data_IF_660875170877
#
_entry.id   IF_660875170877
#
_cell.length_a   1.000
_cell.length_b   1.000
_cell.length_c   1.000
_cell.angle_alpha   90.00
_cell.angle_beta   90.00
_cell.angle_gamma   90.00
#
_symmetry.space_group_name_H-M   'P 1'
#
loop_
_entity.id
_entity.type
_entity.pdbx_description
1 polymer ?
#
# COMPACT_ATOMS: atom_id res chain seq x y z
N UNK A 1 46.36 -1.83 19.21
CA UNK A 1 45.62 -1.29 17.93
C UNK A 1 44.76 -2.25 17.27
N UNK A 2 44.91 -3.68 17.60
CA UNK A 2 43.85 -4.52 16.53
C UNK A 2 42.47 -4.87 17.56
N UNK A 3 42.35 -5.04 18.70
CA UNK A 3 41.30 -4.36 19.53
C UNK A 3 40.44 -3.71 19.05
N UNK A 4 40.59 -2.02 18.99
CA UNK A 4 40.55 -0.99 18.59
C UNK A 4 39.53 -1.08 17.09
N UNK A 5 40.17 -1.32 16.27
CA UNK A 5 39.79 -2.17 15.08
C UNK A 5 38.74 -3.30 14.88
N UNK A 6 38.61 -4.13 15.82
CA UNK A 6 37.63 -4.92 15.52
C UNK A 6 36.26 -4.32 16.30
N UNK A 7 36.21 -3.43 17.34
CA UNK A 7 35.43 -2.54 17.79
C UNK A 7 34.68 -1.95 16.92
N UNK A 8 35.54 -1.02 16.15
CA UNK A 8 35.40 0.03 15.11
C UNK A 8 34.22 -0.61 14.05
N UNK A 9 34.74 -1.86 13.68
CA UNK A 9 34.41 -2.75 12.48
C UNK A 9 32.87 -3.41 13.10
N UNK A 10 32.50 -3.50 14.50
CA UNK A 10 31.42 -4.17 15.20
C UNK A 10 30.46 -3.11 15.08
N UNK A 11 30.92 -1.82 15.80
CA UNK A 11 29.90 -0.76 15.74
C UNK A 11 29.57 -0.75 14.57
N UNK A 12 30.15 -0.49 13.53
CA UNK A 12 29.86 -0.21 12.10
C UNK A 12 28.82 -1.35 11.33
N UNK A 13 28.87 -2.55 11.95
CA UNK A 13 28.29 -3.15 11.50
C UNK A 13 26.34 -3.52 12.19
N UNK A 14 26.77 -2.96 13.62
CA UNK A 14 25.39 -2.91 14.33
C UNK A 14 25.03 -1.70 13.76
N UNK A 15 24.89 -0.46 13.10
CA UNK A 15 24.61 0.43 12.65
C UNK A 15 24.17 0.57 11.45
N UNK A 16 24.37 -0.34 10.88
CA UNK A 16 24.18 -1.33 8.99
C UNK A 16 22.62 -2.08 9.62
N UNK A 17 22.52 -3.04 10.64
CA UNK A 17 21.53 -3.41 10.87
C UNK A 17 20.37 -2.45 11.21
N UNK A 18 20.52 -1.34 11.84
CA UNK A 18 19.13 -0.17 12.57
C UNK A 18 18.41 0.02 11.04
N UNK A 19 19.42 0.29 10.08
CA UNK A 19 18.98 1.42 8.87
C UNK A 19 18.03 0.39 7.86
N UNK A 20 18.48 -1.38 7.73
CA UNK A 20 17.63 -2.09 7.10
C UNK A 20 16.13 -1.94 7.58
N UNK A 21 15.80 -2.06 9.13
CA UNK A 21 14.60 -2.33 9.66
C UNK A 21 13.61 -0.98 9.41
N UNK A 22 13.83 0.05 9.40
CA UNK A 22 12.99 1.34 9.43
C UNK A 22 12.31 2.07 7.79
N UNK A 23 12.10 1.52 6.61
CA UNK A 23 10.76 1.06 5.79
C UNK A 23 9.50 0.72 6.19
N UNK A 24 9.12 1.52 6.82
CA UNK A 24 7.40 1.65 7.34
C UNK A 24 6.83 1.58 5.71
N UNK A 25 6.42 0.36 5.38
CA UNK A 25 5.62 0.12 3.91
C UNK A 25 4.35 1.05 3.87
N UNK A 26 3.82 1.82 3.19
CA UNK A 26 2.65 2.33 3.32
C UNK A 26 1.50 1.21 2.43
N UNK A 27 0.57 0.81 3.21
CA UNK A 27 -0.70 0.02 2.86
C UNK A 27 -1.76 0.61 1.86
N UNK A 28 -1.54 1.37 0.65
CA UNK A 28 -2.72 1.84 0.28
C UNK A 28 -4.02 1.62 -0.40
N UNK A 29 -5.03 2.06 0.15
CA UNK A 29 -6.56 1.81 -0.22
C UNK A 29 -7.48 2.42 -0.81
N UNK A 30 -7.89 2.18 -2.02
CA UNK A 30 -8.69 3.11 -2.74
C UNK A 30 -9.88 2.51 -3.13
N UNK A 31 -11.07 3.21 -3.77
CA UNK A 31 -12.04 2.84 -4.44
C UNK A 31 -12.04 3.81 -5.72
N UNK A 32 -11.40 4.74 -5.90
CA UNK A 32 -10.94 5.33 -6.93
C UNK A 32 -9.81 4.95 -8.03
N UNK A 33 -10.21 4.22 -9.16
CA UNK A 33 -9.44 3.86 -10.17
C UNK A 33 -8.30 4.83 -10.62
N UNK A 34 -8.57 5.92 -10.67
CA UNK A 34 -7.71 7.41 -10.91
C UNK A 34 -6.47 7.37 -9.74
N UNK A 35 -7.03 6.81 -8.91
CA UNK A 35 -6.00 7.02 -7.50
C UNK A 35 -5.33 6.01 -7.30
N UNK A 36 -5.53 4.35 -8.07
CA UNK A 36 -5.05 3.49 -8.03
C UNK A 36 -4.22 3.37 -9.40
N UNK A 37 -4.37 4.01 -10.57
CA UNK A 37 -3.43 4.12 -11.70
C UNK A 37 -2.47 4.82 -11.04
N UNK A 38 -2.12 5.67 -11.22
CA UNK A 38 -1.89 6.55 -9.96
C UNK A 38 -0.52 6.02 -9.56
N UNK A 39 -0.90 5.50 -8.30
CA UNK A 39 -0.20 4.46 -7.57
C UNK A 39 0.88 3.75 -8.15
N UNK A 40 0.13 2.57 -8.90
CA UNK A 40 0.67 1.78 -9.95
C UNK A 40 1.93 2.36 -10.60
N UNK A 41 1.74 3.94 -11.33
CA UNK A 41 2.48 4.79 -12.00
C UNK A 41 3.83 5.15 -10.83
N UNK A 42 3.12 5.14 -9.97
CA UNK A 42 4.25 5.72 -8.48
C UNK A 42 5.71 4.08 -8.60
N UNK A 43 4.87 3.47 -8.39
CA UNK A 43 5.51 2.19 -7.84
C UNK A 43 5.00 1.73 -6.85
N UNK A 44 4.38 2.45 -6.08
CA UNK A 44 3.39 1.89 -4.97
C UNK A 44 1.98 1.43 -5.22
N UNK A 45 2.10 0.36 -5.31
CA UNK A 45 0.42 -0.63 -6.25
C UNK A 45 -0.34 -0.20 -4.56
N UNK A 46 -2.02 -0.72 -4.98
CA UNK A 46 -2.86 -0.49 -4.12
C UNK A 46 -2.63 -1.54 -3.57
N UNK A 47 -2.73 -2.06 -2.03
CA UNK A 47 -3.38 -2.98 -0.85
C UNK A 47 -4.54 -3.40 -1.61
N UNK A 48 -5.40 -2.92 -1.66
CA UNK A 48 -6.98 -2.79 -2.34
C UNK A 48 -7.33 -2.05 -2.91
N UNK A 49 -8.10 -2.30 -3.65
CA UNK A 49 -9.01 -1.28 -4.78
C UNK A 49 -10.09 -1.92 -4.97
N UNK A 50 -11.37 -0.95 -5.14
CA UNK A 50 -12.82 -1.24 -5.10
C UNK A 50 -13.30 -1.39 -6.40
N UNK A 51 -13.91 -2.78 -6.83
CA UNK A 51 -14.41 -2.94 -7.88
C UNK A 51 -13.53 -3.54 -9.36
N UNK A 52 -12.99 -4.52 -8.86
CA UNK A 52 -11.52 -4.89 -9.52
C UNK A 52 -12.21 -5.70 -11.01
N UNK A 53 -13.14 -6.39 -10.30
CA UNK A 53 -13.72 -6.60 -11.89
C UNK A 53 -13.96 -5.98 -12.44
N UNK A 54 -14.78 -4.81 -12.59
CA UNK A 54 -15.00 -3.95 -13.36
C UNK A 54 -13.77 -3.08 -14.05
N UNK A 55 -12.77 -2.70 -13.03
CA UNK A 55 -11.60 -2.34 -13.54
C UNK A 55 -10.78 -3.19 -14.43
N UNK A 56 -10.91 -4.43 -14.30
CA UNK A 56 -10.41 -5.75 -15.29
C UNK A 56 -10.71 -5.66 -16.48
N UNK A 57 -12.13 -5.05 -16.79
CA UNK A 57 -12.96 -5.29 -17.70
C UNK A 57 -12.98 -3.67 -18.73
N UNK A 58 -12.90 -2.35 -17.79
CA UNK A 58 -12.95 -1.50 -18.71
C UNK A 58 -11.82 -0.66 -18.46
N UNK A 59 -10.88 -0.65 -17.34
CA UNK A 59 -9.22 -0.10 -17.58
C UNK A 59 -8.78 -0.51 -18.75
N UNK A 60 -8.45 -2.28 -17.79
CA UNK A 60 -7.29 -3.75 -18.67
C UNK A 60 -6.08 -2.90 -17.96
N UNK A 61 -5.24 -1.75 -18.59
CA UNK A 61 -4.27 -1.12 -18.19
C UNK A 61 -4.38 0.19 -17.34
N UNK A 62 -2.84 0.05 -16.19
CA UNK A 62 -2.31 -0.89 -15.84
C UNK A 62 -3.02 -1.71 -15.03
N UNK A 63 -2.33 -3.45 -14.90
CA UNK A 63 -2.69 -4.40 -14.56
C UNK A 63 -2.70 -4.16 -12.77
N UNK A 64 -3.70 -4.22 -12.02
CA UNK A 64 -3.79 -4.67 -10.73
C UNK A 64 -2.30 -5.78 -10.32
N UNK A 65 -1.69 -5.82 -9.25
CA UNK A 65 -1.33 -6.82 -8.93
C UNK A 65 -2.15 -8.11 -8.09
N UNK A 66 -1.91 -8.86 -8.26
CA UNK A 66 -2.68 -10.44 -7.89
C UNK A 66 -2.42 -10.31 -6.70
N UNK A 67 -1.89 -9.71 -5.72
CA UNK A 67 -2.01 -9.88 -4.44
C UNK A 67 -2.61 -8.49 -3.73
N UNK A 68 -3.51 -7.71 -4.67
CA UNK A 68 -4.46 -6.50 -4.87
C UNK A 68 -5.61 -7.10 -4.17
N UNK A 69 -6.80 -6.67 -3.44
CA UNK A 69 -7.16 -7.20 -2.74
C UNK A 69 -8.88 -6.41 -2.92
N UNK A 70 -9.98 -6.77 -3.05
CA UNK A 70 -11.64 -6.54 -4.08
C UNK A 70 -12.07 -5.54 -3.05
N UNK A 71 -12.32 -4.20 -2.29
CA UNK A 71 -13.14 -3.79 -1.73
C UNK A 71 -14.53 -4.30 -2.20
N UNK A 72 -15.01 -4.85 -3.11
CA UNK A 72 -16.44 -4.67 -3.48
C UNK A 72 -16.80 -3.34 -4.27
N UNK A 73 -17.92 -2.91 -4.15
CA UNK A 73 -18.43 -2.07 -5.15
C UNK A 73 -18.22 -0.78 -4.92
N UNK A 74 -17.58 0.26 -6.05
CA UNK A 74 -16.82 1.77 -5.49
C UNK A 74 -17.68 2.20 -4.68
N UNK A 75 -19.32 2.32 -4.98
CA UNK A 75 -20.46 3.25 -3.97
C UNK A 75 -20.36 2.73 -3.53
N UNK A 76 -20.75 1.53 -2.72
CA UNK A 76 -20.53 0.36 -1.50
C UNK A 76 -19.99 -0.47 -1.30
N UNK A 77 -18.30 0.13 -0.61
CA UNK A 77 -17.41 -0.81 -0.12
C UNK A 77 -17.20 -1.26 0.64
N UNK A 78 -16.92 -2.87 0.90
CA UNK A 78 -17.37 -3.23 2.69
C UNK A 78 -16.03 -2.66 3.62
N UNK A 79 -17.14 -1.91 4.74
CA UNK A 79 -16.40 -1.61 5.61
C UNK A 79 -16.28 -2.49 6.56
N UNK A 80 -16.54 -3.70 6.36
CA UNK A 80 -15.78 -4.48 7.50
C UNK A 80 -14.52 -5.61 6.97
N UNK A 81 -14.36 -5.23 5.56
CA UNK A 81 -13.35 -5.66 5.03
C UNK A 81 -12.32 -4.38 5.17
N UNK A 82 -12.97 -3.12 5.42
CA UNK A 82 -11.71 -2.18 5.22
C UNK A 82 -11.50 -2.13 6.96
N UNK A 83 -12.02 -2.09 7.97
CA UNK A 83 -11.85 -2.18 9.23
C UNK A 83 -10.94 -3.66 9.69
N UNK A 84 -11.22 -4.97 8.79
CA UNK A 84 -10.15 -5.65 9.20
C UNK A 84 -8.31 -5.23 8.72
N UNK A 85 -8.56 -5.17 7.47
CA UNK A 85 -7.30 -4.46 6.95
C UNK A 85 -6.73 -3.76 7.97
N UNK A 86 -7.50 -2.59 8.21
CA UNK A 86 -6.79 -1.26 9.12
C UNK A 86 -6.16 -2.22 10.63
N UNK A 87 -6.95 -2.98 10.98
CA UNK A 87 -6.24 -4.05 11.69
C UNK A 87 -5.57 -4.78 11.63
N UNK A 88 -5.32 -5.74 10.47
CA UNK A 88 -4.48 -6.61 10.34
C UNK A 88 -3.11 -5.78 9.65
N UNK A 89 -2.99 -4.78 9.49
CA UNK A 89 -2.17 -4.54 8.91
C UNK A 89 -1.18 -3.51 9.94
N UNK A 90 -1.05 -3.61 11.12
CA UNK A 90 -0.65 -3.17 12.13
C UNK A 90 1.59 -2.97 12.30
N UNK A 91 1.50 -3.27 10.81
CA UNK A 91 2.98 -3.09 10.34
C UNK A 91 2.87 -1.67 9.56
N UNK A 92 2.24 -1.68 8.62
CA UNK A 92 1.82 -1.17 7.98
C UNK A 92 0.80 0.08 8.09
N UNK A 93 1.39 1.80 7.32
CA UNK A 93 0.61 2.65 7.87
C UNK A 93 -0.65 2.54 6.56
N UNK A 94 -1.90 2.24 6.96
CA UNK A 94 -2.88 2.10 5.89
C UNK A 94 -3.16 3.37 5.12
N UNK A 95 -3.33 3.97 4.47
CA UNK A 95 -3.64 4.96 3.97
C UNK A 95 -4.87 4.95 3.11
N UNK A 96 -6.15 5.13 3.53
CA UNK A 96 -7.38 5.30 2.24
C UNK A 96 -7.52 6.75 1.42
N UNK A 97 -7.38 6.21 0.23
CA UNK A 97 -7.46 7.34 -0.72
C UNK A 97 -9.14 7.65 -0.81
N UNK A 98 -9.83 8.77 -1.04
CA UNK A 98 -10.98 8.66 -1.50
C UNK A 98 -11.01 10.34 -2.11
N UNK A 99 -12.04 9.95 -3.43
CA UNK A 99 -12.03 11.31 -4.31
C UNK A 99 -13.14 11.76 -4.41
N UNK A 100 -13.69 12.75 -4.02
CA UNK A 100 -15.23 12.84 -3.96
C UNK A 100 -15.56 13.16 -5.65
N UNK A 101 -15.02 12.62 -6.67
CA UNK A 101 -15.43 12.43 -8.30
C UNK A 101 -16.40 12.21 -8.64
N UNK A 102 -16.99 10.77 -7.88
CA UNK A 102 -18.09 10.30 -7.76
C UNK A 102 -19.54 10.69 -7.00
N UNK A 103 -18.97 11.81 -6.62
CA UNK A 103 -20.21 12.58 -5.64
C UNK A 103 -21.06 13.49 -6.82
N UNK A 104 -20.64 13.50 -7.94
CA UNK A 104 -21.05 15.09 -9.10
C UNK A 104 -22.24 13.70 -10.27
N UNK A 105 -22.61 13.33 -9.62
CA UNK A 105 -23.93 12.58 -10.38
C UNK A 105 -25.11 11.54 -9.76
N UNK A 106 -25.35 12.54 -9.14
CA UNK A 106 -27.03 12.53 -8.36
C UNK A 106 -27.34 13.73 -8.58
#
# INVERSE_FOLDING_TARGET
MRKLLKTLLGMTALLAHSVLFAASHNGYTTVDWAAAETLIALGEPPLAVGDMQSYQTWVKQPELPKTTVDLGVRLQPNLELIATLSHSADDLNLVFINSNFLCVTQ
#
